data_IF_700817596158
#
_entry.id   IF_700817596158
#
_cell.length_a   1.000
_cell.length_b   1.000
_cell.length_c   1.000
_cell.angle_alpha   90.00
_cell.angle_beta   90.00
_cell.angle_gamma   90.00
#
_symmetry.space_group_name_H-M   'P 1'
#
loop_
_entity.id
_entity.type
_entity.pdbx_description
1 polymer ?
#
# COMPACT_ATOMS: atom_id res chain seq x y z
N UNK A 1 -27.15 30.68 -48.43
CA UNK A 1 -27.73 29.17 -47.62
C UNK A 1 -26.76 28.48 -47.17
N UNK A 2 -25.93 28.52 -46.67
CA UNK A 2 -24.34 27.50 -45.78
C UNK A 2 -24.94 27.04 -44.45
N UNK A 3 -25.91 26.03 -44.63
CA UNK A 3 -26.04 25.45 -43.56
C UNK A 3 -24.84 24.01 -43.39
N UNK A 4 -23.61 24.67 -42.53
CA UNK A 4 -22.72 24.01 -42.42
C UNK A 4 -23.21 22.46 -41.51
N UNK A 5 -23.03 21.44 -41.93
CA UNK A 5 -23.04 20.16 -41.20
C UNK A 5 -22.22 20.34 -40.12
N UNK A 6 -22.86 20.17 -39.00
CA UNK A 6 -21.89 20.01 -37.40
C UNK A 6 -22.18 18.65 -37.92
N UNK A 7 -21.49 17.42 -38.60
CA UNK A 7 -21.49 16.32 -38.11
C UNK A 7 -21.11 15.80 -37.03
N UNK A 8 -21.88 15.01 -36.24
CA UNK A 8 -21.54 14.60 -34.60
C UNK A 8 -20.78 13.64 -34.74
N UNK A 9 -19.37 14.08 -34.28
CA UNK A 9 -18.58 13.04 -34.01
C UNK A 9 -18.82 12.43 -32.62
N UNK A 10 -19.28 11.49 -33.00
CA UNK A 10 -19.20 10.01 -32.10
C UNK A 10 -17.94 10.33 -31.30
N UNK A 11 -18.15 10.27 -30.16
CA UNK A 11 -17.04 10.12 -29.07
C UNK A 11 -16.34 8.77 -29.56
N UNK A 12 -15.07 9.03 -30.10
CA UNK A 12 -14.07 8.26 -30.06
C UNK A 12 -13.62 7.38 -29.06
N UNK A 13 -14.42 6.22 -28.66
CA UNK A 13 -13.74 5.46 -27.80
C UNK A 13 -12.29 5.06 -27.65
N UNK A 14 -11.39 5.71 -27.12
CA UNK A 14 -9.93 4.94 -27.06
C UNK A 14 -9.97 4.00 -26.07
N UNK A 15 -9.40 2.78 -26.71
CA UNK A 15 -9.19 1.53 -25.70
C UNK A 15 -7.43 1.89 -25.37
N UNK A 16 -7.80 2.39 -23.92
CA UNK A 16 -6.43 2.56 -23.07
C UNK A 16 -5.52 1.57 -22.92
N UNK A 17 -6.62 0.35 -22.02
CA UNK A 17 -5.52 -0.75 -21.30
C UNK A 17 -5.93 -1.84 -21.75
N UNK A 18 -5.10 -2.84 -21.48
CA UNK A 18 -5.88 -4.10 -22.38
C UNK A 18 -6.64 -4.70 -21.26
N UNK A 19 -6.82 -6.04 -21.44
CA UNK A 19 -8.41 -6.81 -20.18
C UNK A 19 -7.64 -7.26 -19.15
N UNK A 20 -6.25 -7.83 -19.95
CA UNK A 20 -5.34 -8.60 -18.82
C UNK A 20 -4.96 -7.11 -17.56
N UNK A 21 -4.84 -6.33 -18.23
CA UNK A 21 -4.11 -5.32 -17.06
C UNK A 21 -5.14 -4.81 -16.40
N UNK A 22 -6.49 -4.20 -16.95
CA UNK A 22 -7.96 -3.95 -16.00
C UNK A 22 -7.76 -5.65 -15.16
N UNK A 23 -8.00 -6.88 -15.15
CA UNK A 23 -8.09 -7.69 -14.64
C UNK A 23 -7.15 -7.82 -13.29
N UNK A 24 -5.67 -7.70 -13.74
CA UNK A 24 -4.74 -7.65 -13.10
C UNK A 24 -5.09 -6.64 -11.49
N UNK A 25 -4.84 -5.29 -12.42
CA UNK A 25 -5.10 -3.95 -11.28
C UNK A 25 -6.29 -4.36 -10.75
N UNK A 26 -7.57 -4.96 -10.78
CA UNK A 26 -8.76 -5.04 -10.02
C UNK A 26 -8.55 -6.00 -9.16
N UNK A 27 -7.64 -7.05 -9.53
CA UNK A 27 -7.50 -7.76 -8.57
C UNK A 27 -6.38 -7.12 -7.32
N UNK A 28 -5.28 -6.99 -7.80
CA UNK A 28 -4.50 -5.80 -6.82
C UNK A 28 -4.92 -5.17 -6.00
N UNK A 29 -6.31 -4.22 -6.57
CA UNK A 29 -7.05 -3.75 -5.90
C UNK A 29 -7.67 -4.03 -4.25
N UNK A 30 -8.45 -5.06 -4.80
CA UNK A 30 -9.28 -6.20 -3.71
C UNK A 30 -7.87 -6.80 -3.04
N UNK A 31 -6.71 -7.32 -3.56
CA UNK A 31 -5.30 -7.80 -2.44
C UNK A 31 -5.41 -7.03 -1.58
N UNK A 32 -4.64 -5.46 -2.49
CA UNK A 32 -4.31 -4.64 -1.50
C UNK A 32 -5.22 -4.40 -0.40
N UNK A 33 -6.41 -4.04 -0.32
CA UNK A 33 -7.23 -3.72 0.98
C UNK A 33 -7.50 -4.94 1.81
N UNK A 34 -7.62 -5.91 1.26
CA UNK A 34 -7.50 -7.04 2.74
C UNK A 34 -5.61 -7.20 3.18
N UNK A 35 -4.94 -7.09 2.71
CA UNK A 35 -3.87 -7.06 2.45
C UNK A 35 -3.51 -6.32 4.08
N UNK A 36 -4.20 -4.75 3.63
CA UNK A 36 -3.65 -3.70 4.64
C UNK A 36 -4.69 -3.81 5.87
N UNK A 37 -5.97 -4.39 5.81
CA UNK A 37 -6.88 -4.02 6.55
C UNK A 37 -6.21 -5.88 7.68
N UNK A 38 -5.72 -6.47 7.20
CA UNK A 38 -5.27 -7.37 8.02
C UNK A 38 -3.68 -7.05 8.33
N UNK A 39 -3.08 -6.48 7.74
CA UNK A 39 -1.74 -5.98 8.48
C UNK A 39 -2.35 -5.12 9.53
N UNK A 40 -3.20 -4.64 9.51
CA UNK A 40 -3.72 -3.67 10.86
C UNK A 40 -4.16 -4.34 11.96
N UNK A 41 -4.43 -5.68 11.79
CA UNK A 41 -5.12 -6.79 12.26
C UNK A 41 -3.85 -7.07 13.16
N UNK A 42 -2.76 -7.66 12.08
CA UNK A 42 -1.25 -7.98 12.84
C UNK A 42 -0.57 -7.30 13.57
N UNK A 43 -0.75 -6.57 13.33
CA UNK A 43 -0.44 -5.12 14.19
C UNK A 43 -1.14 -4.98 15.37
N UNK A 44 -2.21 -5.32 15.59
CA UNK A 44 -3.21 -5.00 16.80
C UNK A 44 -2.61 -5.81 17.90
N UNK A 45 -1.55 -7.36 17.53
CA UNK A 45 -1.25 -7.65 18.30
C UNK A 45 -0.19 -7.68 19.47
N UNK A 46 0.58 -6.62 18.45
CA UNK A 46 1.76 -5.94 19.36
C UNK A 46 1.77 -4.32 18.53
N UNK A 47 0.87 -3.18 18.88
CA UNK A 47 0.74 -1.96 18.44
C UNK A 47 2.00 -0.72 18.45
N UNK A 48 3.04 -1.33 18.66
CA UNK A 48 4.17 -0.29 18.66
C UNK A 48 5.50 -0.90 17.70
N UNK A 49 6.21 0.53 17.40
CA UNK A 49 7.33 0.37 16.45
C UNK A 49 8.34 0.67 16.97
N UNK A 50 9.50 0.35 16.88
CA UNK A 50 10.77 0.07 17.49
C UNK A 50 11.86 0.26 16.47
N UNK A 51 12.78 1.05 16.84
CA UNK A 51 14.52 1.37 15.61
C UNK A 51 15.45 1.00 16.51
N UNK A 52 16.16 0.33 15.74
CA UNK A 52 17.43 -0.47 16.33
C UNK A 52 17.57 -1.54 16.00
N UNK A 53 18.66 -2.28 16.41
CA UNK A 53 18.89 -3.62 16.09
C UNK A 53 18.26 -4.55 16.92
N UNK A 54 17.46 -4.40 17.98
CA UNK A 54 16.48 -5.13 19.12
C UNK A 54 15.25 -3.79 19.52
N UNK A 55 14.26 -4.56 19.79
CA UNK A 55 12.86 -4.37 20.06
C UNK A 55 13.57 -3.64 21.52
N UNK A 56 13.35 -2.39 21.98
CA UNK A 56 13.23 -2.54 23.42
C UNK A 56 12.00 -1.64 23.56
N UNK A 57 11.16 -2.54 24.45
CA UNK A 57 9.63 -2.24 25.26
C UNK A 57 9.94 -1.07 25.63
N UNK A 58 10.48 -0.26 26.28
CA UNK A 58 10.46 0.64 27.26
C UNK A 58 10.62 2.33 26.22
N UNK A 59 11.37 2.14 25.54
CA UNK A 59 11.33 3.27 24.47
C UNK A 59 10.78 2.69 22.66
N UNK A 60 9.51 2.81 22.78
CA UNK A 60 9.04 2.48 21.34
C UNK A 60 9.38 3.63 20.63
N UNK A 61 9.29 3.54 19.25
CA UNK A 61 9.72 5.30 18.70
C UNK A 61 8.10 5.53 18.51
N UNK A 62 6.79 4.73 18.02
CA UNK A 62 5.47 4.83 17.91
C UNK A 62 4.89 3.88 19.08
N UNK A 63 3.97 3.85 19.29
CA UNK A 63 3.43 2.62 20.65
C UNK A 63 1.44 3.54 20.38
N UNK A 64 0.73 2.31 20.09
CA UNK A 64 -1.04 2.50 20.54
C UNK A 64 -1.86 1.96 21.83
N UNK A 65 -1.49 2.39 22.96
CA UNK A 65 -2.08 1.68 24.16
C UNK A 65 -3.29 2.28 24.62
N UNK A 66 -3.71 1.68 25.88
CA UNK A 66 -4.68 2.02 26.65
C UNK A 66 -4.27 1.78 27.82
N UNK A 67 -4.91 2.93 28.85
CA UNK A 67 -4.38 3.51 30.38
C UNK A 67 -5.74 3.84 30.53
N UNK A 68 -5.56 3.03 31.93
CA UNK A 68 -7.27 3.10 32.47
C UNK A 68 -6.70 4.55 33.39
N UNK A 69 -8.05 5.16 33.38
CA UNK A 69 -7.94 6.73 34.22
C UNK A 69 -8.87 6.43 35.69
N UNK A 70 -9.38 7.41 36.39
CA UNK A 70 -10.37 7.17 37.19
C UNK A 70 -11.74 7.28 36.55
N UNK A 71 -11.81 8.13 35.20
CA UNK A 71 -12.93 8.13 34.48
C UNK A 71 -13.18 7.18 33.51
N UNK A 72 -12.28 6.20 33.15
CA UNK A 72 -12.65 4.94 32.64
C UNK A 72 -11.25 4.55 31.51
N UNK A 73 -11.13 3.53 30.74
CA UNK A 73 -9.80 3.01 29.31
C UNK A 73 -10.43 4.50 28.74
N UNK A 74 -9.17 4.93 28.76
CA UNK A 74 -8.54 5.96 27.30
C UNK A 74 -7.64 5.58 26.25
N UNK A 75 -7.17 6.18 25.45
CA UNK A 75 -6.62 5.43 24.26
C UNK A 75 -5.57 6.55 24.14
N UNK A 76 -3.91 5.86 24.13
CA UNK A 76 -2.88 7.13 24.32
C UNK A 76 -2.26 6.54 22.63
N UNK A 77 -1.52 7.62 21.88
CA UNK A 77 -0.55 7.16 21.17
C UNK A 77 0.30 8.04 21.57
N UNK A 78 1.77 7.44 21.53
CA UNK A 78 2.89 7.86 21.83
C UNK A 78 3.53 7.95 20.79
N UNK A 79 4.34 8.99 20.28
CA UNK A 79 5.46 9.27 18.92
C UNK A 79 6.53 9.75 19.44
N UNK A 80 7.37 9.43 19.25
CA UNK A 80 8.59 9.75 19.74
C UNK A 80 8.29 10.69 21.28
N UNK A 81 8.64 10.24 21.96
CA UNK A 81 8.22 9.83 23.55
C UNK A 81 7.07 10.55 23.89
N UNK A 82 6.35 11.40 23.08
CA UNK A 82 4.92 12.47 23.27
C UNK A 82 3.58 11.51 22.93
N UNK A 83 3.33 11.40 24.06
CA UNK A 83 1.53 11.21 24.26
C UNK A 83 0.66 12.08 23.87
N UNK A 84 -0.31 11.42 22.80
CA UNK A 84 -1.56 12.10 22.43
C UNK A 84 -3.27 11.55 22.91
N UNK A 85 -3.80 11.85 23.50
CA UNK A 85 -5.16 11.06 23.87
C UNK A 85 -5.68 10.88 22.40
N UNK A 86 -5.85 9.79 21.91
CA UNK A 86 -6.63 8.98 20.51
C UNK A 86 -7.54 8.39 20.72
N UNK A 87 -8.34 8.28 22.47
CA UNK A 87 -9.66 7.66 22.84
C UNK A 87 -11.15 7.20 21.62
N UNK A 88 -10.94 6.02 21.26
CA UNK A 88 -11.99 5.56 20.41
C UNK A 88 -12.06 5.22 19.33
N UNK A 89 -10.10 5.67 18.72
CA UNK A 89 -9.55 5.46 17.33
C UNK A 89 -8.65 4.84 17.24
N UNK A 90 -7.65 5.05 18.26
CA UNK A 90 -5.74 4.67 18.33
C UNK A 90 -5.78 4.23 20.23
N UNK A 91 -5.13 3.13 19.92
CA UNK A 91 -4.99 2.29 21.63
C UNK A 91 -6.45 2.04 21.93
N UNK A 92 -6.90 2.27 22.25
CA UNK A 92 -8.45 2.28 22.66
C UNK A 92 -9.76 2.55 21.61
N UNK A 93 -10.46 1.71 21.07
CA UNK A 93 -11.52 1.50 20.41
C UNK A 93 -12.76 0.67 20.80
N UNK A 94 -13.70 0.82 19.79
CA UNK A 94 -14.89 -0.06 20.64
C UNK A 94 -14.95 -1.36 19.46
N UNK A 95 -15.86 -2.58 19.87
CA UNK A 95 -15.89 -3.59 19.26
C UNK A 95 -17.55 -3.87 19.90
N UNK A 96 -18.44 -3.94 19.74
CA UNK A 96 -20.03 -4.33 19.62
C UNK A 96 -20.29 -3.38 20.81
N UNK A 97 -19.84 -2.42 20.98
CA UNK A 97 -19.85 -1.22 21.98
C UNK A 97 -19.38 -1.19 23.15
N UNK A 98 -18.36 -2.33 23.39
CA UNK A 98 -17.50 -2.43 24.36
C UNK A 98 -15.97 -1.54 24.39
N UNK A 99 -15.60 -1.03 24.75
CA UNK A 99 -14.57 -0.68 25.12
C UNK A 99 -13.22 -1.70 24.84
N UNK A 100 -12.17 -2.14 23.91
CA UNK A 100 -11.02 -2.51 23.85
C UNK A 100 -10.08 -1.66 23.53
N UNK A 101 -8.46 -2.24 24.07
CA UNK A 101 -7.44 -2.00 23.74
C UNK A 101 -6.91 -2.43 22.53
N UNK A 102 -6.93 -1.59 21.74
CA UNK A 102 -6.40 -2.01 19.95
C UNK A 102 -5.48 -0.80 19.58
N UNK A 103 -5.35 -1.31 18.88
CA UNK A 103 -4.07 0.16 17.93
C UNK A 103 -5.01 -0.04 16.79
N UNK A 104 -5.51 -0.05 16.27
CA UNK A 104 -6.58 -0.11 14.98
C UNK A 104 -8.41 0.16 15.32
N UNK A 105 -9.06 0.41 15.17
CA UNK A 105 -10.63 0.31 15.00
C UNK A 105 -10.95 -1.13 14.22
N UNK A 106 -11.82 -1.14 15.21
CA UNK A 106 -12.48 -2.88 14.60
C UNK A 106 -13.02 -3.01 12.65
N UNK A 107 -13.53 -1.56 12.51
CA UNK A 107 -13.77 -1.16 11.17
C UNK A 107 -12.60 -0.97 10.15
N UNK A 108 -11.89 -1.12 10.33
CA UNK A 108 -10.28 -1.07 9.17
C UNK A 108 -9.92 -2.26 9.53
N UNK A 109 -9.83 -3.75 10.18
CA UNK A 109 -9.26 -5.01 10.57
C UNK A 109 -9.88 -5.61 9.79
N UNK A 110 -9.27 -6.44 9.40
CA UNK A 110 -10.14 -7.80 8.86
C UNK A 110 -9.18 -9.13 9.70
N UNK A 111 -9.95 -9.80 10.60
CA UNK A 111 -11.31 -9.81 11.18
C UNK A 111 -11.66 -8.53 11.95
N UNK A 112 -12.52 -8.51 12.00
CA UNK A 112 -13.07 -6.85 12.63
C UNK A 112 -12.42 -7.30 14.16
N UNK A 113 -13.03 -8.89 14.85
CA UNK A 113 -12.62 -9.33 16.31
C UNK A 113 -11.30 -9.71 16.48
N UNK A 114 -10.64 -9.60 17.25
CA UNK A 114 -9.27 -9.33 17.80
C UNK A 114 -8.84 -10.72 17.60
N UNK A 115 -7.89 -11.12 16.52
CA UNK A 115 -7.45 -12.84 16.58
C UNK A 115 -6.03 -13.18 15.57
N UNK A 116 -5.01 -12.98 16.15
CA UNK A 116 -3.64 -12.42 15.54
C UNK A 116 -3.36 -13.64 13.98
N UNK A 117 -3.84 -15.23 14.66
CA UNK A 117 -4.16 -16.36 14.27
C UNK A 117 -5.07 -15.96 12.87
N UNK A 118 -5.88 -16.06 13.18
CA UNK A 118 -7.08 -15.55 11.64
C UNK A 118 -6.66 -14.13 10.99
N UNK A 119 -6.16 -13.53 11.60
CA UNK A 119 -5.76 -12.03 10.58
C UNK A 119 -4.50 -12.56 9.60
N UNK A 120 -3.24 -13.65 10.36
CA UNK A 120 -2.73 -14.08 9.45
C UNK A 120 -2.53 -15.12 8.42
N UNK A 121 -4.01 -16.00 8.65
CA UNK A 121 -4.38 -16.79 7.48
C UNK A 121 -5.15 -15.81 6.21
N UNK A 122 -5.41 -14.58 7.19
CA UNK A 122 -6.11 -13.69 5.72
C UNK A 122 -5.55 -12.97 4.89
N UNK A 123 -3.91 -12.32 6.01
CA UNK A 123 -2.90 -11.63 4.97
C UNK A 123 -2.04 -12.55 4.25
N UNK A 124 -1.97 -13.86 4.47
CA UNK A 124 -1.05 -14.79 3.93
C UNK A 124 -1.72 -15.46 2.47
N UNK A 125 -3.15 -15.56 2.88
CA UNK A 125 -4.09 -16.07 1.68
C UNK A 125 -3.99 -14.68 0.38
N UNK A 126 -4.18 -13.47 0.90
CA UNK A 126 -4.08 -12.64 -0.41
C UNK A 126 -2.87 -12.32 -0.48
N UNK A 127 -1.88 -12.36 0.20
CA UNK A 127 -0.42 -12.17 -0.12
C UNK A 127 0.51 -13.00 -1.17
N UNK A 128 -0.10 -14.01 -1.29
CA UNK A 128 -0.05 -15.17 -1.83
C UNK A 128 -0.93 -14.97 -3.47
N UNK A 129 -2.39 -14.55 -3.27
CA UNK A 129 -3.29 -14.43 -4.32
C UNK A 129 -2.28 -12.79 -5.06
N UNK A 130 -1.81 -11.95 -4.67
CA UNK A 130 -1.33 -10.75 -4.95
C UNK A 130 0.02 -11.01 -5.64
N UNK A 131 0.76 -12.13 -5.08
CA UNK A 131 2.10 -12.61 -5.50
C UNK A 131 2.05 -13.36 -6.85
N UNK A 132 1.08 -13.56 -7.20
CA UNK A 132 0.99 -14.61 -8.24
C UNK A 132 0.14 -14.15 -9.06
N UNK A 133 -0.78 -13.63 -8.73
CA UNK A 133 -1.40 -11.97 -10.14
C UNK A 133 -0.26 -11.44 -10.28
N UNK A 134 0.77 -10.67 -9.39
CA UNK A 134 2.22 -9.86 -9.89
C UNK A 134 2.79 -10.57 -10.86
N UNK A 135 3.50 -11.90 -10.45
CA UNK A 135 4.15 -12.42 -11.27
C UNK A 135 3.50 -13.05 -12.91
N UNK A 136 2.01 -12.82 -12.97
CA UNK A 136 1.74 -13.03 -14.34
C UNK A 136 1.40 -11.96 -14.81
N UNK A 137 1.14 -10.88 -14.33
CA UNK A 137 1.10 -9.46 -15.07
C UNK A 137 2.69 -9.14 -15.26
N UNK A 138 3.72 -9.67 -14.13
CA UNK A 138 5.14 -9.14 -15.28
C UNK A 138 5.76 -10.42 -16.11
N UNK A 139 5.18 -11.32 -16.23
CA UNK A 139 5.65 -12.43 -16.77
C UNK A 139 4.97 -12.08 -18.50
N UNK A 140 3.88 -11.53 -18.54
CA UNK A 140 2.76 -11.16 -19.43
C UNK A 140 3.49 -9.94 -20.26
N UNK A 141 3.78 -8.80 -19.20
CA UNK A 141 4.53 -7.85 -19.90
C UNK A 141 6.04 -8.03 -20.20
N UNK A 142 6.65 -8.82 -19.75
CA UNK A 142 8.03 -9.18 -20.52
C UNK A 142 7.82 -9.93 -21.74
N UNK A 143 6.94 -10.93 -22.01
CA UNK A 143 6.73 -11.39 -23.25
C UNK A 143 6.11 -10.73 -24.15
N UNK A 144 5.48 -9.02 -23.99
CA UNK A 144 5.36 -7.83 -24.45
C UNK A 144 6.12 -7.17 -25.21
N UNK A 145 7.04 -6.96 -24.18
CA UNK A 145 7.84 -5.98 -24.14
C UNK A 145 7.35 -4.50 -23.88
N UNK A 146 5.93 -4.54 -23.32
CA UNK A 146 5.24 -3.66 -22.68
C UNK A 146 6.00 -2.64 -21.69
N UNK A 147 6.55 -3.10 -20.80
CA UNK A 147 7.55 -2.37 -19.71
C UNK A 147 8.40 -1.37 -20.24
N UNK A 148 9.50 -1.97 -20.94
CA UNK A 148 9.99 -1.00 -21.85
C UNK A 148 9.80 0.02 -22.91
N UNK A 149 9.07 -0.24 -23.38
CA UNK A 149 7.80 0.64 -24.58
C UNK A 149 7.29 1.96 -23.96
N UNK A 150 6.42 1.27 -22.89
CA UNK A 150 5.91 2.24 -22.42
C UNK A 150 5.65 2.65 -20.69
N UNK A 151 6.65 2.27 -19.80
CA UNK A 151 6.82 2.67 -18.89
C UNK A 151 7.97 3.58 -18.77
N UNK A 152 9.00 3.28 -19.71
CA UNK A 152 10.26 3.88 -19.01
C UNK A 152 10.61 5.28 -19.52
N UNK A 153 10.41 6.77 -19.30
CA UNK A 153 10.26 7.65 -19.53
C UNK A 153 11.55 8.09 -20.36
N UNK A 154 11.48 9.21 -21.36
CA UNK A 154 12.77 9.19 -22.57
C UNK A 154 13.17 10.24 -22.15
N UNK A 155 14.54 10.19 -22.28
CA UNK A 155 15.49 11.44 -21.49
C UNK A 155 14.83 13.00 -22.00
N UNK A 156 14.12 13.02 -22.95
CA UNK A 156 13.67 14.74 -23.34
C UNK A 156 12.36 14.54 -21.84
N UNK A 157 11.77 13.74 -21.82
CA UNK A 157 10.96 13.60 -21.01
C UNK A 157 11.25 14.21 -19.38
N UNK A 158 12.53 13.34 -18.90
CA UNK A 158 13.13 13.44 -17.35
C UNK A 158 13.56 14.72 -17.19
N UNK A 159 13.99 15.47 -18.37
CA UNK A 159 14.49 17.24 -18.25
C UNK A 159 13.01 17.62 -17.64
N UNK A 160 11.76 17.42 -18.17
CA UNK A 160 10.72 18.21 -18.28
C UNK A 160 9.68 17.87 -16.84
N UNK A 161 10.44 17.48 -16.08
CA UNK A 161 9.95 17.46 -14.55
C UNK A 161 9.67 18.46 -13.76
N UNK A 162 10.34 19.46 -13.87
CA UNK A 162 10.23 20.46 -13.37
C UNK A 162 8.75 21.57 -13.44
N UNK A 163 8.89 21.99 -15.24
CA UNK A 163 7.95 21.91 -15.78
C UNK A 163 6.33 21.29 -15.38
N UNK A 164 6.33 20.04 -15.43
CA UNK A 164 5.18 19.11 -15.10
C UNK A 164 4.66 19.46 -14.02
N UNK A 165 5.59 19.37 -12.55
CA UNK A 165 5.36 19.37 -11.28
C UNK A 165 4.62 20.72 -11.05
N UNK A 166 5.47 22.04 -11.61
CA UNK A 166 4.46 23.69 -11.68
C UNK A 166 2.92 23.15 -12.47
N UNK A 167 2.87 22.59 -13.01
CA UNK A 167 1.63 22.44 -13.56
C UNK A 167 0.10 21.82 -12.97
N UNK A 168 1.32 20.49 -12.22
CA UNK A 168 0.40 19.50 -11.58
C UNK A 168 -0.31 20.85 -9.79
N UNK A 169 0.56 21.76 -9.71
CA UNK A 169 0.58 22.10 -8.64
C UNK A 169 -0.63 23.49 -9.19
N UNK A 170 -0.42 23.86 -10.20
CA UNK A 170 -1.84 24.68 -10.69
C UNK A 170 -3.01 23.90 -10.96
N UNK A 171 -3.15 22.85 -10.33
CA UNK A 171 -4.30 22.12 -11.27
C UNK A 171 -4.61 22.42 -12.93
N UNK A 172 -3.55 22.40 -13.68
CA UNK A 172 -3.77 22.29 -14.80
C UNK A 172 -3.11 21.18 -15.58
N UNK A 173 -3.73 20.10 -16.25
CA UNK A 173 -3.94 19.03 -16.36
C UNK A 173 -4.01 18.59 -18.00
N UNK A 174 -2.83 18.76 -18.71
CA UNK A 174 -3.07 18.59 -20.30
C UNK A 174 -3.60 17.15 -20.35
N UNK A 175 -4.94 16.82 -21.25
CA UNK A 175 -4.91 15.00 -20.81
C UNK A 175 -4.87 15.11 -22.32
N UNK A 176 -3.29 14.67 -21.99
CA UNK A 176 -2.36 14.10 -23.50
C UNK A 176 -3.08 12.32 -23.64
N UNK A 177 -3.10 11.91 -24.75
CA UNK A 177 -3.14 10.17 -25.24
C UNK A 177 -1.93 9.66 -24.34
N UNK A 178 -0.54 10.17 -23.93
CA UNK A 178 0.19 9.48 -23.36
C UNK A 178 0.21 9.92 -22.19
N UNK A 179 0.74 8.89 -21.22
CA UNK A 179 1.35 9.02 -19.84
C UNK A 179 2.47 10.45 -19.46
N UNK A 180 1.83 11.22 -18.34
CA UNK A 180 3.20 12.09 -18.14
C UNK A 180 3.85 11.27 -17.04
N UNK A 181 5.43 11.76 -17.72
CA UNK A 181 6.63 11.75 -17.00
C UNK A 181 6.15 11.14 -15.49
N UNK A 182 5.82 12.36 -14.80
CA UNK A 182 5.55 12.14 -13.60
C UNK A 182 4.82 10.11 -13.33
N UNK A 183 3.82 10.35 -14.07
CA UNK A 183 2.85 9.36 -14.15
C UNK A 183 3.83 7.79 -14.23
N UNK A 184 4.52 7.75 -15.36
CA UNK A 184 5.68 6.76 -15.38
C UNK A 184 6.44 6.84 -14.47
N UNK A 185 6.79 7.60 -13.94
CA UNK A 185 8.10 7.39 -12.76
C UNK A 185 7.09 6.96 -11.86
N UNK A 186 6.00 7.06 -10.93
CA UNK A 186 5.20 6.29 -10.21
C UNK A 186 4.76 5.27 -10.83
N UNK A 187 4.57 4.75 -11.76
CA UNK A 187 4.21 3.34 -12.08
C UNK A 187 5.52 2.42 -12.08
N UNK A 188 6.96 3.10 -12.34
CA UNK A 188 7.78 2.68 -12.41
C UNK A 188 8.53 2.55 -11.52
N UNK A 189 8.15 3.42 -9.88
CA UNK A 189 8.73 2.84 -8.53
C UNK A 189 7.91 2.23 -7.99
N UNK A 190 6.68 2.20 -8.22
CA UNK A 190 5.86 0.91 -7.61
C UNK A 190 5.85 -0.42 -7.83
N UNK A 191 5.93 -0.93 -9.41
CA UNK A 191 6.56 -1.93 -10.08
C UNK A 191 7.71 -2.24 -9.58
N UNK A 192 9.06 -1.58 -9.73
CA UNK A 192 10.04 -1.88 -9.88
C UNK A 192 11.13 -1.67 -8.46
N UNK A 193 10.06 -1.09 -7.43
CA UNK A 193 10.63 -0.39 -6.47
C UNK A 193 9.60 -0.91 -5.02
N UNK A 194 8.56 -0.57 -4.78
CA UNK A 194 7.91 -0.88 -3.52
C UNK A 194 7.11 -2.34 -3.63
N UNK A 195 6.88 -2.64 -4.36
CA UNK A 195 6.36 -3.67 -4.67
C UNK A 195 6.90 -5.00 -4.32
N UNK A 196 8.27 -5.07 -5.42
CA UNK A 196 9.01 -5.83 -4.70
C UNK A 196 9.73 -5.99 -3.44
N UNK A 197 9.69 -4.46 -3.22
CA UNK A 197 10.40 -4.37 -1.27
C UNK A 197 9.18 -4.74 -0.55
N UNK A 198 7.82 -4.85 -0.51
CA UNK A 198 7.19 -5.07 0.26
C UNK A 198 7.08 -6.75 0.50
N UNK A 199 7.15 -7.36 -0.89
CA UNK A 199 7.29 -9.18 -1.08
C UNK A 199 8.94 -9.32 0.02
N UNK A 200 10.38 -8.41 -0.81
CA UNK A 200 11.17 -9.26 -0.37
C UNK A 200 11.00 -9.12 1.20
N UNK A 201 10.47 -7.93 1.95
CA UNK A 201 10.99 -7.67 3.50
C UNK A 201 9.38 -8.71 4.24
N UNK A 202 8.43 -8.80 3.76
CA UNK A 202 7.61 -9.92 3.96
C UNK A 202 7.95 -11.38 4.29
N UNK A 203 9.06 -12.10 2.88
CA UNK A 203 9.78 -12.79 3.03
C UNK A 203 10.72 -13.22 4.04
N UNK A 204 12.06 -11.90 4.40
CA UNK A 204 12.68 -12.10 5.75
C UNK A 204 11.33 -11.80 6.99
N UNK A 205 10.17 -12.04 7.00
CA UNK A 205 9.81 -12.22 8.57
C UNK A 205 9.36 -13.21 8.37
N UNK A 206 9.85 -14.65 7.42
CA UNK A 206 9.22 -15.63 7.60
C UNK A 206 10.61 -16.20 8.16
N UNK A 207 10.33 -17.85 9.19
CA UNK A 207 11.11 -18.40 9.80
C UNK A 207 11.87 -19.52 8.95
N UNK A 208 11.09 -19.72 7.58
CA UNK A 208 11.35 -20.73 6.60
C UNK A 208 12.03 -20.52 5.79
N UNK A 209 11.67 -19.16 5.41
CA UNK A 209 12.89 -18.26 4.17
C UNK A 209 14.09 -18.35 5.10
N UNK A 210 14.15 -17.41 5.94
CA UNK A 210 15.34 -17.31 6.27
C UNK A 210 15.95 -18.53 6.92
N UNK A 211 15.49 -19.39 7.09
CA UNK A 211 16.09 -20.84 6.95
C UNK A 211 17.06 -21.54 5.52
N UNK A 212 16.22 -20.96 4.55
CA UNK A 212 16.70 -21.54 3.27
C UNK A 212 17.81 -20.19 3.12
N UNK A 213 17.62 -18.79 2.77
CA UNK A 213 17.77 -17.76 2.23
C UNK A 213 18.71 -16.78 3.15
N UNK A 214 19.27 -17.22 4.34
CA UNK A 214 19.91 -16.34 5.37
C UNK A 214 20.05 -14.90 4.56
N UNK A 215 20.94 -14.66 3.45
CA UNK A 215 21.49 -13.40 3.53
C UNK A 215 20.26 -12.75 2.77
N UNK A 216 19.45 -12.53 2.60
CA UNK A 216 17.88 -11.91 2.55
C UNK A 216 17.33 -11.10 3.61
N UNK A 217 17.75 -11.59 4.43
CA UNK A 217 17.88 -10.78 6.13
C UNK A 217 18.21 -10.07 6.25
N UNK A 218 20.15 -9.83 6.42
CA UNK A 218 21.13 -9.49 6.51
C UNK A 218 21.41 -7.97 5.36
N UNK A 219 20.54 -8.04 3.70
CA UNK A 219 20.46 -7.03 3.38
C UNK A 219 19.50 -5.74 3.65
N UNK A 220 18.73 -6.15 4.16
CA UNK A 220 17.81 -5.80 5.49
C UNK A 220 18.67 -5.03 6.56
N UNK A 221 19.71 -5.28 6.96
CA UNK A 221 20.28 -5.01 8.15
C UNK A 221 20.15 -6.19 9.29
N UNK A 222 19.64 -7.34 9.38
CA UNK A 222 19.72 -8.00 10.46
C UNK A 222 18.20 -8.42 11.04
#
# INVERSE_FOLDING_TARGET
MAATALEGRSPAFIYRHTVLVRITHWINVVCITFLLMSGLQIFNAHPALYVGQKSDFDHPVLAMTARNTPDGPVGETTILGHSFDTSGILGMSYYDGVPRARGFPSWITVPSYQDLATGRRWHFFFAWLFFINGAVYLAASLATRHIWRDLVPSWSQIRAIGPTIWHHLKLKFPHEREYNVLQKLTYLTMVAGVLPLVVLTGLTMSPGVNAIVPWLVEVFGG
#
